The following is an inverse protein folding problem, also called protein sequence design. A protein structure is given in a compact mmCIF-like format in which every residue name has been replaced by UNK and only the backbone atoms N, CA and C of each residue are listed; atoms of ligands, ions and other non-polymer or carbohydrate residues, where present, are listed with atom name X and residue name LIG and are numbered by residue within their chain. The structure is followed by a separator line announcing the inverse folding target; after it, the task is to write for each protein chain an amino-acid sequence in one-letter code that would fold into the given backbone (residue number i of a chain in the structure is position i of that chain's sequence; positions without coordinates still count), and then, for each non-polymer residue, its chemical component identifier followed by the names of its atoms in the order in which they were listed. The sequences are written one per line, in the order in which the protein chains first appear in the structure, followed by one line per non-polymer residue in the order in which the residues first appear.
data_IF_264296705960
#
_entry.id   IF_264296705960
#
_cell.length_a   1.000
_cell.length_b   1.000
_cell.length_c   1.000
_cell.angle_alpha   90.00
_cell.angle_beta   90.00
_cell.angle_gamma   90.00
#
_symmetry.space_group_name_H-M   'P 1'
#
loop_
_entity.id
_entity.type
_entity.pdbx_description
1 polymer ?
#
# COMPACT_ATOMS: atom_id res chain seq x y z
N UNK A 1 -15.21 -16.92 7.85
CA UNK A 1 -13.45 -16.42 7.52
C UNK A 1 -13.27 -16.12 5.92
N UNK A 2 -13.77 -16.95 4.80
CA UNK A 2 -13.11 -16.82 3.74
C UNK A 2 -13.83 -16.13 2.71
N UNK A 3 -14.94 -15.22 3.16
CA UNK A 3 -15.90 -14.72 1.92
C UNK A 3 -15.42 -13.37 1.61
N UNK A 4 -14.63 -12.26 2.84
CA UNK A 4 -14.31 -10.99 2.28
C UNK A 4 -13.41 -10.53 1.79
N UNK A 5 -12.61 -11.56 2.03
CA UNK A 5 -10.85 -11.03 0.94
C UNK A 5 -11.34 -11.07 -0.90
N UNK A 6 -11.48 -12.14 -0.99
CA UNK A 6 -11.86 -12.57 -2.42
C UNK A 6 -12.65 -11.21 -3.31
N UNK A 7 -13.63 -10.89 -2.46
CA UNK A 7 -14.42 -9.86 -3.39
C UNK A 7 -13.49 -8.36 -3.20
N UNK A 8 -12.40 -8.39 -2.25
CA UNK A 8 -11.74 -6.85 -1.72
C UNK A 8 -10.68 -7.03 -2.69
N UNK A 9 -9.77 -8.42 -3.36
CA UNK A 9 -8.74 -8.15 -3.92
C UNK A 9 -9.41 -8.49 -5.27
N UNK A 10 -10.60 -8.70 -5.94
CA UNK A 10 -11.05 -8.65 -6.95
C UNK A 10 -11.65 -7.11 -7.34
N UNK A 11 -11.83 -6.31 -6.95
CA UNK A 11 -12.23 -5.09 -6.67
C UNK A 11 -10.89 -4.44 -7.20
N UNK A 12 -9.82 -4.71 -6.73
CA UNK A 12 -8.36 -3.80 -7.10
C UNK A 12 -7.91 -4.11 -8.14
N UNK A 13 -7.99 -5.83 -8.52
CA UNK A 13 -7.73 -6.24 -9.67
C UNK A 13 -8.74 -5.79 -10.81
N UNK A 14 -9.71 -5.35 -10.46
CA UNK A 14 -10.83 -4.83 -12.01
C UNK A 14 -10.67 -3.22 -12.01
N UNK A 15 -10.31 -2.81 -10.87
CA UNK A 15 -9.43 -1.06 -10.70
C UNK A 15 -7.90 -0.97 -11.27
N UNK A 16 -7.23 -2.26 -11.65
CA UNK A 16 -6.10 -2.08 -12.36
C UNK A 16 -6.03 -2.24 -13.82
N UNK A 17 -7.12 -3.13 -14.21
CA UNK A 17 -7.20 -3.34 -15.04
C UNK A 17 -8.42 -1.80 -16.03
N UNK A 18 -9.06 -2.09 -15.35
CA UNK A 18 -9.61 -0.33 -15.91
C UNK A 18 -8.78 0.92 -15.71
N UNK A 19 -7.81 1.45 -15.28
CA UNK A 19 -6.87 1.76 -15.73
C UNK A 19 -5.95 1.98 -16.81
N UNK A 20 -5.58 0.84 -16.35
CA UNK A 20 -4.29 0.39 -17.77
C UNK A 20 -5.55 0.19 -19.12
N UNK A 21 -6.81 -0.08 -19.55
CA UNK A 21 -7.65 -0.09 -20.81
C UNK A 21 -7.72 2.02 -21.01
N UNK A 22 -7.97 2.31 -19.72
CA UNK A 22 -7.88 3.42 -19.87
C UNK A 22 -6.66 4.54 -20.43
N UNK A 23 -5.68 4.61 -19.86
CA UNK A 23 -4.36 4.62 -19.99
C UNK A 23 -4.25 4.18 -21.94
N UNK A 24 -4.27 3.52 -22.10
CA UNK A 24 -4.27 2.99 -23.22
C UNK A 24 -5.56 3.66 -24.39
N UNK A 25 -6.21 3.96 -24.05
CA UNK A 25 -7.52 4.47 -25.18
C UNK A 25 -6.93 6.40 -24.51
N UNK A 26 -5.57 6.49 -24.01
CA UNK A 26 -5.56 8.09 -24.34
C UNK A 26 -6.21 8.74 -23.15
N UNK A 27 -7.24 8.36 -22.81
CA UNK A 27 -8.44 9.45 -22.06
C UNK A 27 -8.15 9.90 -20.66
N UNK A 28 -6.89 9.18 -20.19
CA UNK A 28 -5.68 9.67 -19.33
C UNK A 28 -4.65 10.43 -19.40
N UNK A 29 -4.30 11.51 -19.89
CA UNK A 29 -3.21 12.61 -20.50
C UNK A 29 -2.27 12.87 -19.22
N UNK A 30 -1.13 12.30 -19.46
CA UNK A 30 -0.53 12.42 -17.43
C UNK A 30 -0.44 13.47 -17.32
N UNK A 31 -0.94 14.78 -18.07
CA UNK A 31 -0.70 15.98 -17.83
C UNK A 31 -1.43 16.47 -16.32
N UNK A 32 -3.09 15.55 -16.74
CA UNK A 32 -4.16 15.97 -15.58
C UNK A 32 -3.75 14.72 -14.48
N UNK A 33 -3.48 13.77 -14.47
CA UNK A 33 -2.93 13.08 -13.31
C UNK A 33 -1.85 13.76 -12.24
N UNK A 34 -0.75 14.39 -13.00
CA UNK A 34 -0.31 15.12 -11.35
C UNK A 34 -0.95 16.28 -10.62
N UNK A 35 -2.12 16.57 -11.52
CA UNK A 35 -2.64 17.69 -10.07
C UNK A 35 -3.46 16.81 -9.45
N UNK A 36 -4.00 15.51 -9.77
CA UNK A 36 -4.65 14.61 -8.78
C UNK A 36 -4.18 14.07 -8.01
N UNK A 37 -2.68 13.46 -8.20
CA UNK A 37 -1.88 12.51 -7.52
C UNK A 37 -1.19 14.10 -6.71
N UNK A 38 -0.66 15.21 -7.04
CA UNK A 38 -0.31 16.32 -6.32
C UNK A 38 -1.49 16.43 -4.82
N UNK A 39 -2.71 17.06 -5.06
CA UNK A 39 -4.30 17.07 -4.29
C UNK A 39 -3.99 15.71 -3.01
N UNK A 40 -4.01 14.42 -3.96
CA UNK A 40 -3.82 13.36 -2.83
C UNK A 40 -2.61 13.26 -1.93
N UNK A 41 -1.23 13.21 -2.35
CA UNK A 41 0.20 13.51 -1.85
C UNK A 41 0.05 14.53 -0.77
N UNK A 42 -0.49 16.08 -1.01
CA UNK A 42 -0.38 16.84 -0.48
C UNK A 42 -1.45 17.44 0.32
N UNK A 43 -3.05 16.64 0.26
CA UNK A 43 -3.93 17.50 0.84
C UNK A 43 -4.54 15.72 1.96
N UNK A 44 -4.55 14.80 0.81
CA UNK A 44 -5.44 13.65 1.85
C UNK A 44 -4.73 12.60 2.83
N UNK A 45 -2.69 13.07 2.28
CA UNK A 45 -2.12 12.21 3.29
C UNK A 45 -2.02 12.71 4.23
N UNK A 46 -1.87 14.46 4.61
CA UNK A 46 -1.67 14.81 6.05
C UNK A 46 -3.12 14.84 6.93
N UNK A 47 -4.21 14.90 5.82
CA UNK A 47 -5.63 14.84 6.68
C UNK A 47 -5.74 13.32 6.88
N UNK A 48 -5.35 12.41 6.46
CA UNK A 48 -5.38 10.97 6.94
C UNK A 48 -4.63 10.99 8.19
N UNK A 49 -3.53 11.36 8.41
CA UNK A 49 -2.33 11.13 9.10
C UNK A 49 -3.06 11.95 10.34
N UNK A 50 -3.68 13.20 10.23
CA UNK A 50 -4.43 13.93 11.17
C UNK A 50 -5.42 12.86 11.59
N UNK A 51 -6.27 12.72 10.96
CA UNK A 51 -7.47 11.81 11.64
C UNK A 51 -6.83 11.00 12.30
N UNK A 52 -6.04 9.55 11.91
CA UNK A 52 -5.29 8.44 12.58
C UNK A 52 -4.81 8.98 13.72
N UNK A 53 -4.19 9.82 14.17
CA UNK A 53 -3.97 10.70 15.56
C UNK A 53 -5.15 11.13 16.61
N UNK A 54 -5.88 11.19 16.23
CA UNK A 54 -7.29 12.18 16.87
C UNK A 54 -7.86 10.68 17.55
N UNK A 55 -6.96 10.26 18.27
CA UNK A 55 -7.14 9.19 19.47
C UNK A 55 -6.98 9.11 20.82
N UNK A 56 -7.29 8.57 22.15
CA UNK A 56 -7.27 8.94 23.21
C UNK A 56 -5.79 8.04 23.45
N UNK A 57 -4.63 8.53 24.18
CA UNK A 57 -3.14 8.22 24.29
C UNK A 57 -3.37 6.91 25.57
N UNK A 58 -3.39 5.94 25.01
CA UNK A 58 -3.13 4.58 26.31
C UNK A 58 -1.88 3.93 26.21
N UNK A 59 -1.56 3.37 27.30
CA UNK A 59 -0.09 2.36 27.11
C UNK A 59 -0.19 1.62 26.36
N UNK A 60 -1.08 0.77 25.89
CA UNK A 60 -1.77 -0.49 25.06
C UNK A 60 -1.19 0.50 23.37
N UNK A 61 -1.93 1.26 22.97
CA UNK A 61 -1.70 2.22 21.73
C UNK A 61 -0.02 2.42 21.51
N UNK A 62 0.75 2.83 23.03
CA UNK A 62 2.10 3.41 22.50
C UNK A 62 2.95 1.36 22.04
N UNK A 63 2.46 0.83 22.86
CA UNK A 63 3.00 -0.88 23.44
C UNK A 63 2.71 -1.38 21.95
N UNK A 64 1.53 -1.48 21.13
CA UNK A 64 0.99 -1.91 20.28
C UNK A 64 1.92 -1.14 18.61
N UNK A 65 1.78 0.37 18.71
CA UNK A 65 2.57 0.95 18.08
C UNK A 65 4.28 0.38 17.52
N UNK A 66 4.88 0.61 18.94
CA UNK A 66 6.43 -0.02 18.93
C UNK A 66 6.68 -0.79 18.80
N UNK A 67 5.97 -2.05 18.94
CA UNK A 67 5.63 -3.24 18.16
C UNK A 67 5.39 -3.63 16.82
N UNK A 68 4.56 -3.19 16.26
CA UNK A 68 4.41 -2.66 14.89
C UNK A 68 5.09 -2.04 14.01
N UNK A 69 6.09 -1.31 14.83
CA UNK A 69 7.12 -0.89 13.98
C UNK A 69 8.40 -1.53 13.78
N UNK A 70 8.61 -2.49 15.35
CA UNK A 70 9.53 -3.15 15.07
C UNK A 70 9.77 -4.14 14.00
N UNK A 71 8.49 -4.92 13.64
CA UNK A 71 8.12 -5.90 13.09
C UNK A 71 8.30 -5.26 11.23
N UNK A 72 7.77 -4.13 11.62
CA UNK A 72 7.70 -3.65 9.86
C UNK A 72 9.28 -3.53 9.90
N UNK A 73 10.16 -3.11 10.72
CA UNK A 73 11.58 -2.85 10.28
C UNK A 73 11.86 -4.57 10.20
N UNK A 74 11.80 -5.74 10.71
CA UNK A 74 12.23 -6.86 10.54
C UNK A 74 11.53 -7.12 8.76
N UNK A 75 10.47 -6.76 8.72
CA UNK A 75 10.19 -7.45 7.37
C UNK A 75 10.69 -7.09 6.49
N UNK A 76 10.80 -5.15 6.61
CA UNK A 76 11.87 -4.46 5.38
C UNK A 76 12.72 -4.91 5.39
N UNK A 77 13.48 -5.47 6.43
CA UNK A 77 14.98 -6.10 6.31
C UNK A 77 15.32 -7.24 5.15
N UNK A 78 13.94 -8.28 5.75
CA UNK A 78 13.67 -9.43 5.03
C UNK A 78 13.30 -9.55 3.32
N UNK A 79 12.99 -8.65 3.10
CA UNK A 79 12.31 -8.14 1.67
C UNK A 79 14.11 -7.57 0.98
N UNK A 80 14.05 -6.85 2.17
CA UNK A 80 15.64 -6.50 1.52
C UNK A 80 17.16 -7.33 0.72
N UNK A 81 16.90 -8.05 1.76
CA UNK A 81 17.77 -9.85 2.18
C UNK A 81 17.24 -10.40 0.56
N UNK A 82 15.84 -11.10 0.62
CA UNK A 82 15.29 -11.67 -0.46
C UNK A 82 15.89 -10.93 -1.54
N UNK A 83 15.64 -9.53 -2.01
CA UNK A 83 15.66 -8.73 -3.01
C UNK A 83 17.07 -8.84 -3.62
N UNK A 84 18.11 -8.56 -2.65
CA UNK A 84 19.13 -8.46 -2.67
C UNK A 84 20.07 -10.31 -3.70
N UNK A 85 19.52 -11.39 -3.02
CA UNK A 85 19.63 -12.46 -3.17
C UNK A 85 18.89 -13.32 -4.49
N UNK A 86 17.46 -12.66 -4.66
CA UNK A 86 17.40 -12.53 -6.43
C UNK A 86 18.05 -11.55 -7.35
N UNK A 87 18.88 -10.71 -7.19
CA UNK A 87 20.05 -9.57 -7.75
C UNK A 87 20.76 -10.66 -8.57
N UNK A 88 21.18 -11.89 -7.88
CA UNK A 88 22.45 -12.69 -8.30
C UNK A 88 21.94 -13.50 -9.44
N UNK A 89 20.54 -13.68 -9.19
CA UNK A 89 19.80 -14.52 -10.56
C UNK A 89 18.93 -13.98 -11.95
N UNK A 90 18.80 -12.84 -11.10
CA UNK A 90 17.49 -12.13 -12.68
C UNK A 90 18.00 -10.61 -12.01
N UNK A 91 18.31 -10.34 -13.39
CA UNK A 91 19.05 -9.20 -13.94
C UNK A 91 17.77 -8.33 -13.59
N UNK A 92 17.20 -7.79 -12.42
CA UNK A 92 15.43 -6.91 -12.06
C UNK A 92 16.15 -5.25 -12.65
N UNK A 93 15.67 -4.89 -13.42
CA UNK A 93 15.29 -3.25 -13.57
C UNK A 93 14.81 -3.03 -11.99
N UNK A 94 15.67 -1.31 -12.55
CA UNK A 94 15.46 -0.44 -10.90
C UNK A 94 13.89 -0.37 -10.48
N UNK A 95 13.04 -0.44 -11.23
CA UNK A 95 11.24 -0.78 -11.52
C UNK A 95 11.14 -1.86 -10.39
N UNK A 96 11.58 -3.00 -10.94
CA UNK A 96 11.52 -4.44 -10.11
C UNK A 96 11.86 -4.59 -9.08
N UNK A 97 13.33 -3.99 -9.20
CA UNK A 97 13.62 -3.65 -8.02
C UNK A 97 12.51 -3.16 -6.59
N UNK A 98 12.36 -2.14 -6.68
CA UNK A 98 11.21 -0.88 -6.38
C UNK A 98 9.94 -1.83 -5.95
N UNK A 99 9.63 -2.51 -6.61
CA UNK A 99 8.66 -3.28 -6.63
C UNK A 99 8.25 -4.40 -5.94
N UNK A 100 9.58 -5.13 -5.72
CA UNK A 100 9.76 -5.87 -5.08
C UNK A 100 9.78 -5.92 -3.33
N UNK A 101 10.51 -4.88 -2.70
CA UNK A 101 10.49 -4.27 -1.35
C UNK A 101 9.32 -3.01 -1.05
N UNK A 102 8.83 -2.67 -1.78
CA UNK A 102 7.22 -2.04 -2.08
C UNK A 102 6.31 -2.44 -3.00
N UNK A 103 5.59 -3.82 -2.57
CA UNK A 103 4.96 -4.07 -3.68
C UNK A 103 3.36 -3.14 -2.88
N UNK A 104 2.91 -3.18 -4.31
CA UNK A 104 1.57 -2.25 -4.02
C UNK A 104 0.69 -3.24 -3.40
N UNK A 105 0.96 -4.15 -2.75
CA UNK A 105 0.11 -4.54 -1.42
C UNK A 105 0.13 -3.72 -0.53
N UNK A 106 0.61 -3.52 -0.35
CA UNK A 106 0.81 -1.93 0.76
C UNK A 106 -0.77 -1.49 1.03
N UNK A 107 -1.40 -0.86 -0.07
CA UNK A 107 -2.41 -0.30 -0.38
C UNK A 107 -3.76 -1.36 -0.39
N UNK A 108 -3.68 -2.75 -0.40
CA UNK A 108 -4.34 -3.95 -0.14
C UNK A 108 -4.36 -3.99 1.33
N UNK A 109 -3.58 -3.71 1.69
CA UNK A 109 -3.54 -4.09 3.52
C UNK A 109 -4.52 -3.12 4.25
N UNK A 110 -4.95 -1.85 3.97
CA UNK A 110 -5.69 -0.92 4.93
C UNK A 110 -7.67 -1.68 4.43
N UNK A 111 -7.74 -1.89 3.03
CA UNK A 111 -9.25 -2.24 3.13
C UNK A 111 -8.81 -3.91 3.58
N UNK A 112 -7.75 -4.95 3.45
CA UNK A 112 -8.20 -5.82 4.10
C UNK A 112 -8.12 -5.66 5.73
N UNK A 113 -6.97 -5.69 6.48
CA UNK A 113 -7.62 -5.01 7.57
C UNK A 113 -8.77 -4.68 7.97
N UNK A 114 -9.38 -3.54 7.25
CA UNK A 114 -10.86 -3.40 8.24
C UNK A 114 -11.53 -4.66 7.64
N UNK A 115 -11.57 -5.33 6.63
CA UNK A 115 -11.91 -6.46 6.07
C UNK A 115 -12.03 -7.61 7.33
N UNK A 116 -10.72 -7.66 7.99
CA UNK A 116 -10.80 -8.79 8.82
C UNK A 116 -11.22 -8.40 10.36
N UNK A 117 -10.91 -7.35 10.87
CA UNK A 117 -11.19 -6.59 12.03
C UNK A 117 -12.28 -5.84 12.21
N UNK A 118 -12.57 -5.94 10.95
CA UNK A 118 -14.82 -4.82 11.34
C UNK A 118 -14.19 -3.71 11.27
N UNK A 119 -15.19 -2.50 10.69
CA UNK A 119 -15.38 -1.39 11.33
C UNK A 119 -16.02 -1.52 12.43
N UNK A 120 -15.39 -1.17 13.62
CA UNK A 120 -16.74 -0.44 14.77
C UNK A 120 -16.09 1.14 14.46
#
# INVERSE_FOLDING_TARGET
MNRLLIPQISKMLVLMLIGFFLSRMKLVQGNESKGLSVVCLYVTTPCAILSGFQIEFTQDLFHNLLFSFLVVILLHIVLLAISFGLRQSLHFSAVERVATVYPNCGNLVIPLVIAMLGTD
#
